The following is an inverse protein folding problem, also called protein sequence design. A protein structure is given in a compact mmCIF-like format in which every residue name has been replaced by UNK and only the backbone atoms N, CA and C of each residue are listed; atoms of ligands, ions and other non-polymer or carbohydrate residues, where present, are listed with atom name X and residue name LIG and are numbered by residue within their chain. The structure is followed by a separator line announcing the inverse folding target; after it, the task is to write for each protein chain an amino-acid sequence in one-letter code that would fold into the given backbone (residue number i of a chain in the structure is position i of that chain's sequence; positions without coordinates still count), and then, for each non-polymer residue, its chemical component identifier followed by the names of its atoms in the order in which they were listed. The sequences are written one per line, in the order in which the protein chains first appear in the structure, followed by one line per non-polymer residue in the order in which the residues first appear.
data_IF_088527199347
#
_entry.id   IF_088527199347
#
_cell.length_a   1.000
_cell.length_b   1.000
_cell.length_c   1.000
_cell.angle_alpha   90.00
_cell.angle_beta   90.00
_cell.angle_gamma   90.00
#
_symmetry.space_group_name_H-M   'P 1'
#
loop_
_entity.id
_entity.type
_entity.pdbx_description
1 polymer ?
#
# COMPACT_ATOMS: atom_id res chain seq x y z
N UNK A 1 11.88 20.37 -10.96
CA UNK A 1 12.27 19.38 -10.02
C UNK A 1 11.85 17.56 -10.32
N UNK A 2 12.34 16.72 -9.85
CA UNK A 2 12.11 15.44 -10.11
C UNK A 2 10.74 15.36 -9.35
N UNK A 3 9.52 14.78 -9.69
CA UNK A 3 8.78 14.24 -8.99
C UNK A 3 9.25 12.72 -8.11
N UNK A 4 8.60 12.57 -6.86
CA UNK A 4 9.28 11.24 -5.76
C UNK A 4 8.02 10.38 -5.62
N UNK A 5 8.74 9.13 -5.24
CA UNK A 5 8.07 8.17 -5.33
C UNK A 5 7.74 8.30 -3.63
N UNK A 6 6.12 8.18 -2.96
CA UNK A 6 5.81 8.32 -1.45
C UNK A 6 5.12 6.71 -1.59
N UNK A 7 5.41 5.90 -0.89
CA UNK A 7 4.69 4.88 -0.32
C UNK A 7 4.30 5.22 1.30
N UNK A 8 2.86 5.08 0.73
CA UNK A 8 1.73 5.05 2.15
C UNK A 8 1.60 3.82 2.82
N UNK A 9 2.13 3.08 3.64
CA UNK A 9 1.73 1.83 4.09
C UNK A 9 0.67 1.73 5.35
N UNK A 10 0.35 0.55 5.37
CA UNK A 10 -0.87 0.84 6.37
C UNK A 10 -1.83 -0.95 6.79
N UNK A 11 -2.48 -0.28 7.58
CA UNK A 11 -3.43 -1.42 7.77
C UNK A 11 -2.64 -2.27 9.28
N UNK A 12 -2.37 -3.79 8.97
CA UNK A 12 -1.25 -4.45 9.90
C UNK A 12 -2.32 -5.71 10.64
N UNK A 13 -1.35 -6.94 10.96
CA UNK A 13 -2.30 -7.48 11.83
C UNK A 13 -2.22 -6.71 13.15
N UNK A 14 -3.19 -6.20 13.66
CA UNK A 14 -3.37 -5.41 15.06
C UNK A 14 -4.60 -4.58 15.23
N UNK A 15 -5.51 -4.75 16.36
CA UNK A 15 -6.39 -4.03 16.97
C UNK A 15 -6.47 -2.78 16.29
N UNK A 16 -5.63 -1.85 15.92
CA UNK A 16 -5.75 -0.50 15.53
C UNK A 16 -5.44 -0.71 13.65
N UNK A 17 -5.91 -1.89 12.89
CA UNK A 17 -6.06 -1.55 11.85
C UNK A 17 -7.17 -1.05 11.38
N UNK A 18 -7.99 -0.81 11.28
CA UNK A 18 -8.87 0.33 11.35
C UNK A 18 -8.25 1.70 10.91
N UNK A 19 -7.89 1.80 12.22
CA UNK A 19 -7.60 3.27 12.60
C UNK A 19 -6.32 3.76 11.87
N UNK A 20 -5.83 2.62 11.56
CA UNK A 20 -4.14 3.11 10.47
C UNK A 20 -5.08 3.19 8.96
N UNK A 21 -5.74 2.80 8.57
CA UNK A 21 -6.78 2.85 7.01
C UNK A 21 -7.19 4.41 6.98
N UNK A 22 -7.68 4.79 8.54
CA UNK A 22 -8.35 6.42 8.55
C UNK A 22 -7.38 6.91 8.01
N UNK A 23 -6.20 7.00 8.82
CA UNK A 23 -4.94 7.53 9.22
C UNK A 23 -4.42 8.00 7.23
N UNK A 24 -4.05 6.66 6.68
CA UNK A 24 -3.85 6.37 5.77
C UNK A 24 -4.39 7.53 4.33
N UNK A 25 -6.04 7.16 4.23
CA UNK A 25 -6.48 7.90 4.22
C UNK A 25 -6.60 9.86 4.05
N UNK A 26 -6.44 10.03 5.26
CA UNK A 26 -6.30 11.69 5.87
C UNK A 26 -4.62 12.03 5.12
N UNK A 27 -4.07 10.62 5.47
CA UNK A 27 -2.18 11.26 4.59
C UNK A 27 -2.64 11.39 2.89
N UNK A 28 -3.50 10.51 2.20
CA UNK A 28 -3.17 10.42 0.82
C UNK A 28 -4.39 11.22 0.36
N UNK A 29 -5.31 11.73 0.61
CA UNK A 29 -5.97 12.92 0.52
C UNK A 29 -5.24 14.76 0.67
N UNK A 30 -4.30 14.50 1.87
CA UNK A 30 -3.20 15.99 2.03
C UNK A 30 -1.86 15.62 1.19
N UNK A 31 -1.68 14.85 1.29
CA UNK A 31 -0.12 14.88 0.43
C UNK A 31 -0.42 15.39 -1.15
N UNK A 32 0.93 16.36 -1.52
CA UNK A 32 0.81 17.21 -2.73
C UNK A 32 1.02 16.21 -3.91
N UNK A 33 0.18 16.25 -4.68
CA UNK A 33 0.41 14.84 -6.01
C UNK A 33 0.84 15.89 -6.96
N UNK A 34 1.39 17.37 -6.92
CA UNK A 34 2.74 18.02 -7.83
C UNK A 34 3.96 17.34 -7.33
N UNK A 35 4.48 16.91 -5.99
CA UNK A 35 5.57 16.99 -5.54
C UNK A 35 5.72 15.21 -5.85
N UNK A 36 4.66 14.73 -5.32
CA UNK A 36 4.78 13.23 -5.16
C UNK A 36 3.90 11.83 -5.95
N UNK A 37 4.57 10.91 -6.82
CA UNK A 37 3.65 10.47 -7.13
C UNK A 37 3.41 8.95 -5.83
N UNK A 38 2.30 9.05 -5.15
CA UNK A 38 1.80 8.08 -3.96
C UNK A 38 1.43 6.80 -4.49
N UNK A 39 2.37 5.80 -3.86
CA UNK A 39 1.88 4.24 -3.78
C UNK A 39 1.36 4.04 -2.81
N UNK A 40 -0.08 3.06 -2.60
CA UNK A 40 -1.02 2.84 -1.17
C UNK A 40 -0.33 0.97 -1.15
N UNK A 41 -0.35 0.86 -0.04
CA UNK A 41 0.03 -0.51 0.08
C UNK A 41 -0.55 -1.09 1.83
N UNK A 42 -1.55 -1.77 1.17
CA UNK A 42 -2.10 -2.16 2.41
C UNK A 42 -2.26 -3.25 3.28
N UNK A 43 -1.85 -3.96 4.28
CA UNK A 43 -1.03 -4.79 5.15
C UNK A 43 -2.70 -5.22 5.56
N UNK A 44 -2.94 -6.62 5.33
CA UNK A 44 -4.15 -7.40 5.49
C UNK A 44 -4.21 -7.41 7.03
N UNK A 45 -5.32 -7.92 7.44
CA UNK A 45 -5.34 -8.69 9.10
C UNK A 45 -4.55 -10.20 9.30
N UNK A 46 -4.46 -10.47 7.78
CA UNK A 46 -3.27 -11.99 7.62
C UNK A 46 -2.09 -11.54 7.98
N UNK A 47 -1.70 -10.22 7.88
CA UNK A 47 0.11 -10.03 7.82
C UNK A 47 0.40 -9.85 6.00
N UNK A 48 -1.02 -10.68 4.86
CA UNK A 48 -0.05 -10.25 3.37
C UNK A 48 -0.32 -8.68 3.07
N UNK A 49 0.71 -8.38 2.29
CA UNK A 49 0.24 -6.91 1.69
C UNK A 49 -0.07 -6.77 0.20
N UNK A 50 -0.64 -5.61 -0.18
CA UNK A 50 -1.54 -5.82 -1.29
C UNK A 50 -0.88 -3.95 -1.77
N UNK A 51 -1.53 -4.36 -3.22
CA UNK A 51 -0.77 -2.65 -3.83
C UNK A 51 -2.64 -2.26 -3.75
N UNK A 52 -2.67 -1.21 -3.53
CA UNK A 52 -4.07 -0.65 -3.84
C UNK A 52 -4.25 0.46 -4.46
N UNK A 53 -5.36 1.36 -4.94
CA UNK A 53 -5.66 2.21 -5.59
C UNK A 53 -6.03 3.42 -4.81
N UNK A 54 -6.19 4.85 -5.16
CA UNK A 54 -7.21 5.81 -4.57
C UNK A 54 -8.60 5.29 -3.98
N UNK A 55 -9.03 4.80 -5.07
CA UNK A 55 -10.81 4.13 -4.92
C UNK A 55 -10.50 3.42 -4.17
N UNK A 56 -9.70 2.55 -4.18
CA UNK A 56 -9.85 0.93 -2.82
C UNK A 56 -10.20 2.08 -1.49
N UNK A 57 -8.83 2.47 -1.20
CA UNK A 57 -8.89 3.17 -0.37
C UNK A 57 -9.84 3.91 0.55
N UNK A 58 -10.24 4.68 -0.74
CA UNK A 58 -11.63 5.78 0.31
C UNK A 58 -12.93 4.24 0.17
N UNK A 59 -12.69 3.39 0.32
CA UNK A 59 -14.13 2.27 0.96
C UNK A 59 -13.96 1.78 2.24
N UNK A 60 -15.14 1.47 2.74
CA UNK A 60 -15.07 1.10 4.17
C UNK A 60 -13.96 -0.16 4.28
N UNK A 61 -14.40 -1.21 3.58
CA UNK A 61 -13.62 -2.59 2.93
C UNK A 61 -12.46 -2.29 2.43
N UNK A 62 -11.16 -2.06 3.24
CA UNK A 62 -10.41 -1.33 1.75
C UNK A 62 -9.01 -2.65 1.37
N UNK A 63 -8.83 -3.51 2.61
CA UNK A 63 -8.14 -4.89 2.62
C UNK A 63 -9.11 -5.77 2.11
N UNK A 64 -10.20 -6.41 0.91
CA UNK A 64 -10.44 -6.98 0.19
C UNK A 64 -9.35 -7.98 -0.27
N UNK A 65 -8.96 -8.90 -0.29
CA UNK A 65 -7.83 -9.82 -0.47
C UNK A 65 -7.54 -9.64 -2.39
N UNK A 66 -7.25 -8.37 -2.75
CA UNK A 66 -7.59 -8.58 -4.69
C UNK A 66 -5.89 -8.70 -5.05
N UNK A 67 -6.17 -8.65 -6.20
CA UNK A 67 -5.30 -9.40 -7.06
C UNK A 67 -3.58 -9.17 -6.98
N UNK A 68 -3.46 -8.05 -6.46
CA UNK A 68 -2.01 -7.20 -6.69
C UNK A 68 -1.05 -7.97 -4.99
N UNK A 69 -0.88 -8.87 -5.00
CA UNK A 69 -0.41 -8.95 -3.54
C UNK A 69 1.50 -9.04 -3.68
N UNK A 70 1.90 -8.14 -2.68
CA UNK A 70 3.06 -7.56 -2.63
C UNK A 70 3.83 -8.42 -1.73
N UNK A 71 5.62 -8.60 -2.06
CA UNK A 71 6.62 -9.33 -1.00
C UNK A 71 7.55 -8.83 -1.07
N UNK A 72 8.19 -8.62 0.18
CA UNK A 72 9.62 -7.69 0.65
C UNK A 72 10.07 -8.52 0.69
N UNK A 73 11.59 -8.73 0.06
CA UNK A 73 12.66 -9.47 0.19
C UNK A 73 13.32 -8.64 1.38
N UNK A 74 13.69 -8.83 2.57
CA UNK A 74 14.63 -8.37 3.56
C UNK A 74 16.04 -8.33 2.71
N UNK A 75 16.76 -7.51 2.99
CA UNK A 75 18.30 -7.87 2.40
C UNK A 75 18.52 -7.66 0.91
N UNK A 76 17.51 -7.08 0.00
CA UNK A 76 17.65 -7.37 -1.26
C UNK A 76 18.70 -6.18 -1.71
N UNK A 77 19.20 -5.67 -2.45
CA UNK A 77 19.75 -4.15 -3.03
C UNK A 77 18.64 -3.91 -3.88
N UNK A 78 18.04 -4.24 -4.96
CA UNK A 78 16.95 -4.43 -5.97
C UNK A 78 15.94 -4.83 -6.14
N UNK A 79 14.89 -4.72 -6.49
CA UNK A 79 13.48 -5.35 -6.60
C UNK A 79 13.36 -5.72 -5.14
N UNK A 80 13.33 -4.78 -4.15
CA UNK A 80 13.10 -5.19 -2.66
C UNK A 80 11.49 -5.56 -2.77
N UNK A 81 10.65 -4.75 -3.63
CA UNK A 81 9.59 -5.22 -3.49
C UNK A 81 8.70 -5.46 -4.78
N UNK A 82 8.28 -6.58 -4.51
CA UNK A 82 8.04 -7.56 -5.71
C UNK A 82 6.17 -7.76 -5.76
N UNK A 83 5.54 -7.89 -7.16
CA UNK A 83 4.12 -7.93 -7.16
C UNK A 83 4.20 -9.60 -8.08
N UNK A 84 3.13 -9.94 -7.09
CA UNK A 84 3.20 -11.83 -7.40
C UNK A 84 2.46 -11.94 -8.47
N UNK A 85 1.79 -11.13 -8.98
CA UNK A 85 0.83 -10.88 -10.05
C UNK A 85 1.99 -10.75 -11.34
N UNK A 86 2.92 -10.72 -11.31
CA UNK A 86 4.03 -10.50 -12.43
C UNK A 86 4.92 -11.56 -12.73
N UNK A 87 4.27 -12.55 -11.71
CA UNK A 87 4.94 -13.90 -11.79
C UNK A 87 4.17 -15.20 -12.36
N UNK A 88 3.38 -14.54 -13.45
CA UNK A 88 2.52 -15.78 -14.21
C UNK A 88 3.73 -15.85 -15.20
N UNK A 89 4.66 -16.50 -15.70
CA UNK A 89 5.35 -17.58 -16.99
C UNK A 89 4.38 -18.62 -17.54
#
# INVERSE_FOLDING_TARGET
MSIKTAAIIYGGKSTEHEVSIRSARNIAKAIDSNQFNTVLIAIGKSGKWFLKTQDELNHENVVVESSTQLVLIPGAIQDQIISLSDQKS
#
